data_IF_752380124990
#
_entry.id   IF_752380124990
#
_cell.length_a   1.000
_cell.length_b   1.000
_cell.length_c   1.000
_cell.angle_alpha   90.00
_cell.angle_beta   90.00
_cell.angle_gamma   90.00
#
_symmetry.space_group_name_H-M   'P 1'
#
loop_
_entity.id
_entity.type
_entity.pdbx_description
1 polymer ?
#
# COMPACT_ATOMS: atom_id res chain seq x y z
N UNK A 1 0.70 -27.72 -10.73
CA UNK A 1 -0.46 -27.07 -11.36
C UNK A 1 -0.39 -25.69 -10.98
N UNK A 2 0.20 -24.63 -11.60
CA UNK A 2 0.29 -23.22 -11.20
C UNK A 2 -0.20 -22.50 -11.98
N UNK A 3 -1.29 -21.73 -11.49
CA UNK A 3 -2.31 -20.45 -12.52
C UNK A 3 -1.40 -19.51 -12.68
N UNK A 4 -1.74 -19.02 -13.99
CA UNK A 4 -0.96 -17.61 -14.78
C UNK A 4 -0.96 -16.47 -14.00
N UNK A 5 -0.15 -16.12 -13.78
CA UNK A 5 -0.60 -14.49 -13.72
C UNK A 5 -0.53 -13.78 -14.97
N UNK A 6 -2.16 -13.30 -14.65
CA UNK A 6 -2.66 -12.34 -15.77
C UNK A 6 -2.08 -11.17 -16.36
N UNK A 7 -2.86 -11.35 -18.04
CA UNK A 7 -1.92 -11.18 -19.32
C UNK A 7 -2.10 -9.71 -19.63
N UNK A 8 -2.31 -8.72 -19.15
CA UNK A 8 -3.37 -7.11 -19.60
C UNK A 8 -1.90 -5.89 -19.08
N UNK A 9 -0.90 -6.39 -18.46
CA UNK A 9 0.52 -5.37 -18.47
C UNK A 9 1.47 -5.69 -19.07
N UNK A 10 1.64 -6.66 -20.00
CA UNK A 10 2.62 -7.32 -19.95
C UNK A 10 3.18 -7.16 -21.50
N UNK A 11 2.12 -6.59 -22.14
CA UNK A 11 2.53 -6.38 -23.63
C UNK A 11 3.93 -4.97 -24.08
N UNK A 12 4.31 -4.24 -23.07
CA UNK A 12 4.99 -2.94 -23.54
C UNK A 12 6.96 -3.63 -23.18
N UNK A 13 6.65 -4.26 -21.87
CA UNK A 13 7.82 -4.95 -21.56
C UNK A 13 9.16 -5.70 -22.44
N UNK A 14 7.95 -6.96 -22.78
CA UNK A 14 8.81 -7.10 -23.88
C UNK A 14 9.93 -6.61 -25.28
N UNK A 15 8.71 -5.69 -25.56
CA UNK A 15 9.54 -4.39 -26.62
C UNK A 15 10.48 -4.03 -26.12
N UNK A 16 11.03 -3.15 -24.29
CA UNK A 16 12.19 -2.57 -24.39
C UNK A 16 13.22 -3.44 -24.09
N UNK A 17 12.85 -4.76 -23.21
CA UNK A 17 14.12 -5.49 -23.47
C UNK A 17 15.03 -5.57 -24.46
N UNK A 18 14.87 -5.58 -26.40
CA UNK A 18 15.44 -5.36 -27.06
C UNK A 18 15.98 -4.30 -27.54
N UNK A 19 15.16 -3.14 -27.46
CA UNK A 19 16.23 -1.95 -27.24
C UNK A 19 17.10 -1.51 -26.40
N UNK A 20 17.54 -2.05 -25.58
CA UNK A 20 19.00 -1.80 -24.54
C UNK A 20 19.42 -2.45 -24.01
N UNK A 21 19.01 -3.67 -24.94
CA UNK A 21 20.16 -5.30 -24.49
C UNK A 21 21.43 -4.97 -25.62
N UNK A 22 22.33 -4.83 -24.97
CA UNK A 22 23.78 -5.31 -25.44
C UNK A 22 23.61 -6.21 -26.32
N UNK A 23 23.82 -6.24 -28.23
CA UNK A 23 24.13 -7.21 -28.77
C UNK A 23 25.39 -7.84 -28.93
N UNK A 24 25.74 -8.76 -29.60
CA UNK A 24 27.42 -9.76 -29.70
C UNK A 24 27.77 -8.74 -30.82
N UNK A 25 27.58 -8.13 -32.30
CA UNK A 25 28.24 -7.45 -32.88
C UNK A 25 28.30 -5.98 -31.90
N UNK A 26 27.60 -5.21 -30.97
CA UNK A 26 28.12 -4.14 -30.16
C UNK A 26 29.45 -4.88 -29.65
N UNK A 27 29.86 -5.76 -28.55
CA UNK A 27 30.74 -6.21 -27.91
C UNK A 27 31.84 -6.70 -29.08
N UNK A 28 31.76 -6.34 -30.45
CA UNK A 28 33.21 -6.51 -30.86
C UNK A 28 33.67 -5.79 -31.39
N UNK A 29 33.43 -4.03 -30.91
CA UNK A 29 33.42 -2.98 -31.36
C UNK A 29 33.46 -1.94 -29.98
N UNK A 30 35.13 -1.67 -30.20
CA UNK A 30 34.78 -0.74 -28.46
C UNK A 30 34.14 0.86 -28.36
N UNK A 31 34.21 0.87 -29.65
CA UNK A 31 33.14 2.53 -29.64
C UNK A 31 31.86 2.19 -29.77
N UNK A 32 31.44 1.52 -30.71
CA UNK A 32 29.94 1.18 -30.19
C UNK A 32 29.46 0.24 -28.99
N UNK A 33 30.35 -0.07 -28.52
CA UNK A 33 29.94 -0.63 -27.27
C UNK A 33 30.18 0.36 -26.43
N UNK A 34 31.03 1.64 -26.20
CA UNK A 34 30.83 2.87 -25.13
C UNK A 34 29.94 3.53 -25.98
N UNK A 35 28.91 4.14 -26.90
CA UNK A 35 28.36 4.57 -27.09
C UNK A 35 26.85 4.06 -26.78
N UNK A 36 26.98 2.60 -26.25
CA UNK A 36 25.34 2.14 -26.30
C UNK A 36 25.46 2.05 -24.73
N UNK A 37 26.55 2.06 -23.84
CA UNK A 37 26.85 1.95 -22.58
C UNK A 37 26.35 3.37 -22.53
N UNK A 38 26.66 4.70 -22.91
CA UNK A 38 26.48 5.72 -22.60
C UNK A 38 24.70 6.20 -22.84
N UNK A 39 24.06 5.86 -23.80
CA UNK A 39 22.82 5.65 -24.22
C UNK A 39 22.27 5.29 -22.91
N UNK A 40 22.21 3.61 -22.53
CA UNK A 40 21.89 3.01 -21.64
C UNK A 40 21.78 3.40 -20.36
N UNK A 41 22.98 4.58 -20.10
CA UNK A 41 23.10 5.51 -18.64
C UNK A 41 22.03 6.12 -19.20
N UNK A 42 21.98 7.36 -19.93
CA UNK A 42 21.08 8.29 -19.47
C UNK A 42 19.45 8.20 -20.29
N UNK A 43 19.02 6.90 -20.47
CA UNK A 43 17.75 6.30 -20.23
C UNK A 43 17.43 5.87 -18.90
N UNK A 44 18.78 5.06 -18.14
CA UNK A 44 18.64 5.16 -16.67
C UNK A 44 18.14 6.18 -15.94
N UNK A 45 18.98 7.20 -16.07
CA UNK A 45 19.01 8.58 -15.85
C UNK A 45 17.64 9.59 -15.69
N UNK A 46 17.23 9.20 -16.89
CA UNK A 46 15.92 9.48 -17.68
C UNK A 46 15.00 8.96 -16.65
N UNK A 47 14.65 7.90 -16.41
CA UNK A 47 13.82 6.74 -16.12
C UNK A 47 13.61 6.89 -14.49
N UNK A 48 15.15 6.98 -14.05
CA UNK A 48 14.88 7.45 -12.37
C UNK A 48 14.59 8.46 -12.06
N UNK A 49 15.10 9.68 -13.41
CA UNK A 49 14.00 11.09 -12.44
C UNK A 49 12.23 10.77 -12.24
N UNK A 50 11.94 10.00 -13.73
CA UNK A 50 10.76 9.95 -14.09
C UNK A 50 10.05 8.99 -12.54
N UNK A 51 10.93 8.08 -12.34
CA UNK A 51 10.03 7.57 -11.35
C UNK A 51 9.58 7.89 -10.02
N UNK A 52 11.15 9.04 -9.95
CA UNK A 52 10.94 9.87 -8.39
C UNK A 52 10.20 10.68 -8.44
N UNK A 53 9.49 11.73 -9.80
CA UNK A 53 8.07 12.34 -9.73
C UNK A 53 7.00 11.63 -9.54
N UNK A 54 7.18 10.80 -10.63
CA UNK A 54 5.85 9.21 -9.88
C UNK A 54 5.62 9.16 -8.12
N UNK A 55 7.26 9.23 -7.66
CA UNK A 55 6.48 8.72 -6.06
C UNK A 55 6.67 9.99 -5.22
N UNK A 56 7.15 11.27 -5.35
CA UNK A 56 6.61 12.63 -5.14
C UNK A 56 5.33 12.64 -5.33
N UNK A 57 4.64 12.86 -6.36
CA UNK A 57 3.00 13.07 -6.63
C UNK A 57 2.13 12.23 -6.01
N UNK A 58 2.39 10.47 -5.61
CA UNK A 58 1.97 10.00 -5.01
C UNK A 58 2.18 9.58 -3.76
N UNK A 59 3.03 10.28 -2.94
CA UNK A 59 2.74 10.30 -1.70
C UNK A 59 2.69 11.86 -1.10
N UNK A 60 2.28 12.84 -2.15
CA UNK A 60 1.49 14.31 -2.11
C UNK A 60 0.00 13.96 -2.05
N UNK A 61 -0.44 13.38 -3.05
CA UNK A 61 -1.59 13.20 -3.09
C UNK A 61 -2.08 11.84 -1.67
N UNK A 62 -1.26 11.11 -0.99
CA UNK A 62 -1.72 10.23 0.06
C UNK A 62 -1.34 11.30 1.09
N UNK A 63 -0.72 12.33 1.45
CA UNK A 63 -1.19 13.28 2.38
C UNK A 63 -1.81 14.40 2.38
N UNK A 64 -2.72 14.41 1.25
CA UNK A 64 -3.86 15.31 1.10
C UNK A 64 -5.20 14.46 1.68
N UNK A 65 -4.97 13.12 1.37
CA UNK A 65 -5.90 12.05 1.69
C UNK A 65 -6.15 11.86 3.51
N UNK A 66 -5.02 12.17 3.64
CA UNK A 66 -5.08 11.94 5.26
C UNK A 66 -5.08 13.12 5.30
N UNK A 67 -4.86 14.39 5.34
CA UNK A 67 -5.63 15.41 5.50
C UNK A 67 -6.96 15.99 5.53
N UNK A 68 -7.39 15.49 4.72
CA UNK A 68 -8.81 15.38 4.06
C UNK A 68 -9.85 14.33 5.20
N UNK A 69 -8.96 13.13 5.44
CA UNK A 69 -10.19 11.80 6.30
C UNK A 69 -9.49 12.72 7.46
N UNK A 70 -8.15 13.00 8.37
CA UNK A 70 -8.22 13.50 9.79
C UNK A 70 -9.30 13.54 10.77
N UNK A 71 -10.01 14.47 10.26
CA UNK A 71 -11.90 15.28 11.31
C UNK A 71 -12.36 13.34 11.31
N UNK A 72 -12.19 12.53 10.31
CA UNK A 72 -13.24 11.25 10.44
C UNK A 72 -12.12 10.65 10.86
N UNK A 73 -11.49 10.14 11.15
CA UNK A 73 -10.18 9.56 11.72
C UNK A 73 -10.04 9.55 12.95
N UNK A 74 -10.21 10.96 13.61
CA UNK A 74 -9.91 11.88 15.26
C UNK A 74 -11.38 11.26 15.21
N UNK A 75 -12.59 11.24 15.31
CA UNK A 75 -13.46 11.34 15.61
C UNK A 75 -13.64 9.40 15.74
N UNK A 76 -13.37 8.48 14.79
CA UNK A 76 -13.34 7.37 15.45
C UNK A 76 -12.33 6.82 16.45
N UNK A 77 -10.90 7.53 16.24
CA UNK A 77 -10.42 7.27 17.43
C UNK A 77 -10.99 7.83 19.22
N UNK A 78 -11.61 8.98 19.27
CA UNK A 78 -12.19 9.26 20.27
C UNK A 78 -13.27 8.47 20.54
N UNK A 79 -13.62 7.69 20.07
CA UNK A 79 -15.00 6.83 20.39
C UNK A 79 -14.30 5.45 20.77
N UNK A 80 -13.02 4.81 20.70
CA UNK A 80 -12.39 4.15 20.66
C UNK A 80 -12.37 2.47 20.27
N UNK A 81 -13.18 3.25 18.53
CA UNK A 81 -13.35 2.22 17.87
C UNK A 81 -12.30 1.48 16.85
N UNK A 82 -12.23 0.22 16.28
CA UNK A 82 -11.27 -0.17 15.71
C UNK A 82 -11.01 0.43 14.33
N UNK A 83 -9.87 0.61 13.71
CA UNK A 83 -9.71 0.68 12.25
C UNK A 83 -9.45 -0.42 11.81
N UNK A 84 -10.85 -1.01 10.27
CA UNK A 84 -10.36 -1.98 9.70
C UNK A 84 -9.56 -1.69 8.68
N UNK A 85 -9.16 -3.14 7.67
CA UNK A 85 -8.92 -2.80 6.04
C UNK A 85 -10.10 -3.98 5.62
N UNK A 86 -10.50 -3.46 4.47
CA UNK A 86 -11.46 -4.00 3.61
C UNK A 86 -11.14 -5.02 3.25
N UNK A 87 -9.82 -5.36 2.72
CA UNK A 87 -8.93 -6.32 1.91
C UNK A 87 -8.05 -7.18 3.28
N UNK A 88 -7.39 -6.75 4.28
CA UNK A 88 -6.83 -7.36 5.59
C UNK A 88 -7.17 -7.69 6.62
N UNK A 89 -7.42 -9.03 7.33
CA UNK A 89 -7.80 -9.46 8.42
C UNK A 89 -7.16 -8.97 9.54
N UNK A 90 -6.77 -7.26 9.97
CA UNK A 90 -6.26 -6.94 11.04
C UNK A 90 -7.39 -6.00 10.91
N UNK A 91 -6.96 -5.19 12.87
CA UNK A 91 -7.55 -4.57 13.26
C UNK A 91 -6.55 -3.10 14.07
N UNK A 92 -6.82 -2.19 13.65
CA UNK A 92 -5.69 -0.99 14.15
C UNK A 92 -6.77 -0.12 15.14
N UNK A 93 -6.32 -0.08 16.60
CA UNK A 93 -6.81 1.59 17.58
C UNK A 93 -6.03 2.53 17.07
N UNK A 94 -5.19 2.54 16.22
CA UNK A 94 -4.15 3.78 16.05
C UNK A 94 -4.64 4.30 14.71
N UNK A 95 -5.32 3.87 13.84
CA UNK A 95 -5.93 4.86 12.99
C UNK A 95 -5.64 3.81 11.24
N UNK A 96 -6.10 4.12 10.30
CA UNK A 96 -6.65 3.47 9.27
C UNK A 96 -5.02 2.68 8.63
N UNK A 97 -5.19 1.01 8.93
CA UNK A 97 -4.17 -0.10 8.08
C UNK A 97 -4.23 0.72 6.77
N UNK A 98 -2.63 0.89 6.33
CA UNK A 98 -2.65 1.40 4.79
C UNK A 98 -2.15 -0.28 3.99
N UNK A 99 -1.36 -0.99 4.42
CA UNK A 99 -0.64 -2.16 3.71
C UNK A 99 -0.54 -3.14 4.92
N UNK A 100 -0.18 -4.75 4.54
CA UNK A 100 0.35 -5.59 5.03
C UNK A 100 1.99 -6.48 4.23
N UNK A 101 2.95 -5.99 4.89
CA UNK A 101 4.16 -6.72 4.49
C UNK A 101 4.27 -8.24 4.90
N UNK A 102 4.29 -8.99 4.37
CA UNK A 102 4.05 -10.67 4.56
C UNK A 102 5.20 -11.05 4.57
N UNK A 103 6.10 -10.57 4.15
CA UNK A 103 7.72 -11.31 4.11
C UNK A 103 8.75 -10.83 5.66
N UNK A 104 8.21 -9.34 6.05
CA UNK A 104 8.57 -8.84 7.62
C UNK A 104 7.39 -8.53 8.41
N UNK A 105 6.38 -9.41 8.37
CA UNK A 105 5.41 -9.74 9.19
C UNK A 105 4.96 -8.23 9.65
N UNK A 106 4.78 -7.44 9.09
CA UNK A 106 4.34 -5.69 9.42
C UNK A 106 3.10 -4.87 9.26
N UNK A 107 2.52 -4.39 9.68
CA UNK A 107 1.73 -3.58 8.95
C UNK A 107 1.83 -2.36 9.33
N UNK A 108 1.43 -1.20 7.87
CA UNK A 108 1.83 0.00 7.83
C UNK A 108 0.40 0.90 8.41
N UNK A 109 0.61 1.42 8.75
CA UNK A 109 -0.82 1.78 9.74
C UNK A 109 -0.36 4.00 9.68
N UNK A 110 -1.16 4.60 9.29
CA UNK A 110 -1.20 6.18 9.56
C UNK A 110 -2.12 6.20 11.08
N UNK A 111 -1.18 6.51 12.04
CA UNK A 111 -1.27 6.84 12.99
C UNK A 111 -1.10 8.09 13.01
N UNK A 112 -3.08 8.22 13.43
CA UNK A 112 -4.05 9.41 13.63
C UNK A 112 -3.40 10.59 14.52
N UNK A 113 -2.84 10.23 16.26
CA UNK A 113 -2.32 10.75 17.28
C UNK A 113 -0.89 11.73 16.65
N UNK A 114 0.32 10.59 15.95
CA UNK A 114 1.02 11.40 15.50
C UNK A 114 1.14 12.02 14.14
N UNK A 115 0.15 11.92 13.24
CA UNK A 115 -0.24 12.46 12.50
C UNK A 115 1.44 11.78 11.07
N UNK A 116 1.45 10.63 10.98
CA UNK A 116 2.55 9.77 10.67
C UNK A 116 2.46 8.28 10.42
N UNK A 117 2.93 7.95 9.41
CA UNK A 117 2.87 6.25 9.07
C UNK A 117 3.97 5.73 10.04
N UNK A 118 3.41 4.34 9.96
CA UNK A 118 4.09 3.79 11.01
C UNK A 118 4.08 1.97 10.55
N UNK A 119 5.15 1.70 10.88
CA UNK A 119 5.09 0.22 11.11
C UNK A 119 5.03 -0.61 12.35
N UNK A 120 4.29 -1.30 12.48
CA UNK A 120 3.70 -2.06 13.27
C UNK A 120 4.09 -3.52 13.31
N UNK A 121 4.86 -4.34 14.28
CA UNK A 121 4.95 -6.04 14.06
C UNK A 121 3.66 -6.60 14.53
N UNK A 122 2.98 -7.66 13.84
CA UNK A 122 1.65 -8.00 13.60
C UNK A 122 1.28 -8.96 15.07
N UNK A 123 2.33 -9.25 15.63
CA UNK A 123 2.33 -10.30 16.69
C UNK A 123 1.78 -9.89 17.87
N UNK A 124 2.91 -8.57 18.51
CA UNK A 124 2.99 -7.80 20.01
C UNK A 124 2.35 -6.76 19.42
N UNK A 125 2.16 -6.11 18.65
CA UNK A 125 1.65 -4.73 18.50
C UNK A 125 2.81 -3.54 18.54
N UNK A 126 3.77 -3.70 18.58
CA UNK A 126 5.14 -2.73 19.09
C UNK A 126 5.36 -2.24 17.83
N UNK A 127 5.49 -0.84 17.75
CA UNK A 127 5.89 0.59 16.60
C UNK A 127 7.02 -0.24 16.73
N UNK A 128 7.64 -0.22 15.30
CA UNK A 128 9.28 -0.54 15.43
C UNK A 128 9.48 0.59 14.37
N UNK A 129 8.72 1.31 13.85
CA UNK A 129 9.33 2.65 13.20
C UNK A 129 8.52 3.60 12.65
N UNK A 130 8.71 4.55 12.51
CA UNK A 130 7.92 5.66 11.77
C UNK A 130 8.40 5.77 10.17
N UNK A 131 7.39 5.87 9.42
CA UNK A 131 7.96 6.07 7.86
C UNK A 131 7.90 7.01 6.91
N UNK A 132 8.15 7.77 6.57
CA UNK A 132 8.23 8.95 5.86
C UNK A 132 7.03 8.36 4.66
N UNK A 133 6.41 9.52 3.93
CA UNK A 133 5.44 9.08 3.38
C UNK A 133 5.96 8.56 1.32
N UNK A 134 6.89 9.64 1.08
CA UNK A 134 7.86 9.28 -0.17
C UNK A 134 8.00 7.25 0.17
N UNK A 135 8.46 7.03 1.51
CA UNK A 135 9.46 5.59 1.47
C UNK A 135 8.62 4.60 1.54
N UNK A 136 7.51 5.47 2.30
CA UNK A 136 6.18 4.17 2.17
C UNK A 136 5.47 3.81 0.98
N UNK A 137 5.38 4.87 -0.15
CA UNK A 137 5.28 4.82 -1.33
C UNK A 137 6.20 4.24 -2.54
N UNK A 138 7.68 4.40 -1.65
CA UNK A 138 8.66 3.30 -2.60
C UNK A 138 8.77 2.15 -2.38
N UNK A 139 8.49 1.36 -1.40
CA UNK A 139 8.64 0.26 -0.63
C UNK A 139 7.82 -0.72 -0.73
N UNK A 140 6.32 0.19 -0.12
CA UNK A 140 5.52 -1.06 -0.41
C UNK A 140 5.12 -1.04 -1.78
N UNK A 141 4.94 0.29 -2.77
CA UNK A 141 4.36 0.05 -4.22
C UNK A 141 2.80 0.16 -4.05
N UNK A 142 2.05 -0.51 -3.11
CA UNK A 142 0.62 -0.29 -3.15
C UNK A 142 -0.24 0.50 -2.42
N UNK A 143 -0.32 1.65 -3.38
CA UNK A 143 -0.74 2.70 -3.30
C UNK A 143 -2.71 1.95 -3.22
N UNK A 144 -3.15 1.13 -3.72
CA UNK A 144 -4.71 1.27 -3.74
C UNK A 144 -4.65 0.06 -2.47
N UNK A 145 -3.94 -0.41 -1.88
CA UNK A 145 -4.42 -0.84 -0.62
C UNK A 145 -4.11 0.42 0.07
N UNK A 146 -3.42 1.17 0.34
CA UNK A 146 -3.50 2.51 1.00
C UNK A 146 -4.75 2.93 0.99
N UNK A 147 -5.27 3.61 -0.25
CA UNK A 147 -6.39 3.80 -0.37
C UNK A 147 -7.80 3.00 0.15
N UNK A 148 -7.51 1.89 -0.08
CA UNK A 148 -8.57 0.95 0.38
C UNK A 148 -8.94 0.92 2.01
N UNK A 149 -8.06 0.58 2.54
CA UNK A 149 -7.76 1.26 4.07
C UNK A 149 -8.12 2.72 4.45
N UNK A 150 -7.58 3.48 3.95
CA UNK A 150 -8.11 4.94 3.90
C UNK A 150 -9.87 5.04 3.89
N UNK A 151 -10.37 5.29 2.36
CA UNK A 151 -11.68 5.18 2.26
C UNK A 151 -12.54 4.35 3.19
N UNK A 152 -11.87 3.18 3.55
CA UNK A 152 -12.81 2.41 5.00
C UNK A 152 -13.09 3.47 6.01
N UNK A 153 -12.53 4.06 6.33
CA UNK A 153 -13.20 4.88 7.58
C UNK A 153 -14.53 5.78 7.64
N UNK A 154 -14.82 6.11 5.87
CA UNK A 154 -16.06 6.57 5.36
C UNK A 154 -17.05 5.54 5.54
N UNK A 155 -16.71 4.59 5.87
CA UNK A 155 -18.39 3.80 5.48
C UNK A 155 -17.79 2.84 7.22
N UNK A 156 -17.27 3.25 8.27
CA UNK A 156 -16.49 2.70 9.32
C UNK A 156 -17.79 2.56 10.01
N UNK A 157 -18.79 3.49 10.68
CA UNK A 157 -19.73 3.76 11.16
C UNK A 157 -21.00 2.59 11.07
N UNK A 158 -21.07 2.32 9.10
CA UNK A 158 -22.19 1.70 8.73
C UNK A 158 -21.51 0.48 8.94
N UNK A 159 -20.45 -0.15 8.54
CA UNK A 159 -20.09 -1.94 8.87
C UNK A 159 -20.08 -1.84 10.34
N UNK A 160 -19.55 -0.93 11.10
CA UNK A 160 -19.99 -1.18 12.98
C UNK A 160 -21.26 -1.38 13.17
N UNK A 161 -22.19 -0.61 12.63
CA UNK A 161 -24.13 -1.02 13.04
C UNK A 161 -24.14 -2.14 12.84
N UNK A 162 -23.82 -2.32 11.51
CA UNK A 162 -24.23 -3.85 10.63
C UNK A 162 -23.61 -4.85 11.29
N UNK A 163 -22.47 -4.83 11.49
CA UNK A 163 -22.00 -5.87 12.68
C UNK A 163 -22.62 -5.92 13.75
N UNK A 164 -22.91 -4.54 14.72
CA UNK A 164 -24.26 -5.18 15.86
C UNK A 164 -25.05 -5.85 15.46
N UNK A 165 -25.91 -5.14 14.45
CA UNK A 165 -27.28 -5.71 13.92
C UNK A 165 -26.97 -7.31 14.12
N UNK A 166 -25.95 -7.84 12.76
CA UNK A 166 -25.66 -9.14 12.69
C UNK A 166 -25.72 -9.93 14.12
N UNK A 167 -24.68 -9.49 14.78
CA UNK A 167 -24.66 -10.19 16.11
C UNK A 167 -25.25 -10.38 17.19
N UNK A 168 -26.04 -9.40 17.35
CA UNK A 168 -27.30 -9.37 18.21
C UNK A 168 -28.68 -10.26 17.89
N UNK A 169 -28.92 -10.04 16.77
CA UNK A 169 -29.75 -10.88 15.99
C UNK A 169 -29.46 -12.75 16.43
N UNK A 170 -28.06 -13.13 16.21
CA UNK A 170 -27.48 -14.61 16.51
C UNK A 170 -27.39 -14.76 17.78
N UNK A 171 -26.55 -13.72 18.70
CA UNK A 171 -27.26 -13.96 19.99
C UNK A 171 -28.58 -14.54 20.53
N UNK A 172 -29.55 -13.23 20.45
CA UNK A 172 -30.65 -13.41 20.53
C UNK A 172 -31.28 -14.78 20.41
N UNK A 173 -31.36 -15.42 18.66
CA UNK A 173 -31.84 -17.01 18.60
C UNK A 173 -30.83 -18.00 19.01
N UNK A 174 -29.58 -18.06 19.21
CA UNK A 174 -29.28 -18.59 20.95
C UNK A 174 -30.10 -19.02 21.96
N UNK A 175 -30.24 -17.95 22.44
CA UNK A 175 -31.15 -17.93 23.82
C UNK A 175 -32.64 -18.32 24.14
N UNK A 176 -32.89 -18.02 22.66
CA UNK A 176 -34.29 -18.95 22.12
C UNK A 176 -33.86 -20.36 22.14
N UNK A 177 -33.12 -20.68 21.47
CA UNK A 177 -32.85 -21.84 21.25
C UNK A 177 -32.68 -23.14 22.45
N UNK A 178 -31.87 -22.43 23.91
CA UNK A 178 -31.58 -23.01 24.25
C UNK A 178 -31.64 -22.63 25.91
N UNK A 179 -32.99 -21.50 26.35
CA UNK A 179 -33.61 -21.15 27.92
C UNK A 179 -35.13 -21.46 27.30
#
# INVERSE_FOLDING_TARGET
MAKPLSEKNNSNYWRLEWLYAITREELLGKEKLQEKLEENHEEIETQMRIRKDLIDKQASFLNEKFTELKPVMEFIQSKQFRFNHPNLDFLSTRGPILDYDSDENVLYIFDVIKSEIIKVNVYNQEEIASVATWKFVEESGNLDNALAGLNSVLNHQHSTLNHYYVDNASRQRWLEQNC
#
